data_IF_870992432516
#
_entry.id   IF_870992432516
#
_cell.length_a   1.000
_cell.length_b   1.000
_cell.length_c   1.000
_cell.angle_alpha   90.00
_cell.angle_beta   90.00
_cell.angle_gamma   90.00
#
_symmetry.space_group_name_H-M   'P 1'
#
loop_
_entity.id
_entity.type
_entity.pdbx_description
1 polymer ?
#
# COMPACT_ATOMS: atom_id res chain seq x y z
N UNK A 1 -16.80 35.51 4.66
CA UNK A 1 -16.33 33.81 5.06
C UNK A 1 -15.32 33.29 4.93
N UNK A 2 -14.57 33.90 5.54
CA UNK A 2 -12.93 33.34 5.30
C UNK A 2 -12.38 32.99 6.66
N UNK A 3 -13.02 32.47 7.46
CA UNK A 3 -12.71 32.11 8.43
C UNK A 3 -12.26 30.63 9.26
N UNK A 4 -13.52 30.33 8.11
CA UNK A 4 -13.39 28.67 8.67
C UNK A 4 -12.63 27.83 7.53
N UNK A 5 -12.16 28.08 6.71
CA UNK A 5 -10.98 27.53 6.01
C UNK A 5 -9.30 27.89 6.65
N UNK A 6 -9.36 28.91 7.57
CA UNK A 6 -8.32 28.97 7.91
C UNK A 6 -7.67 27.65 9.18
N UNK A 7 -8.95 28.17 10.28
CA UNK A 7 -8.74 27.25 11.14
C UNK A 7 -8.04 25.29 10.61
N UNK A 8 -8.67 25.13 9.70
CA UNK A 8 -7.98 23.69 9.28
C UNK A 8 -7.02 23.46 8.79
N UNK A 9 -6.14 24.67 8.13
CA UNK A 9 -4.63 24.86 8.13
C UNK A 9 -3.82 24.68 9.60
N UNK A 10 -4.28 25.07 10.39
CA UNK A 10 -3.64 25.31 11.60
C UNK A 10 -3.56 23.87 12.57
N UNK A 11 -4.43 23.09 12.71
CA UNK A 11 -3.93 21.91 12.97
C UNK A 11 -2.81 20.92 12.51
N UNK A 12 -2.24 20.89 11.59
CA UNK A 12 -0.57 20.31 10.64
C UNK A 12 0.69 21.19 11.23
N UNK A 13 0.58 22.51 12.24
CA UNK A 13 1.75 22.72 12.27
C UNK A 13 1.51 22.61 14.54
N UNK A 14 1.94 21.71 14.99
CA UNK A 14 2.41 21.57 16.62
C UNK A 14 3.29 20.91 17.06
N UNK A 15 4.16 20.66 15.86
CA UNK A 15 5.77 20.08 16.77
C UNK A 15 6.50 20.56 16.53
N UNK A 16 7.62 20.83 17.29
CA UNK A 16 8.66 21.82 17.14
C UNK A 16 9.90 20.88 16.89
N UNK A 17 10.57 20.70 16.12
CA UNK A 17 12.49 20.56 15.58
C UNK A 17 12.07 19.09 14.33
N UNK A 18 11.34 18.95 13.54
CA UNK A 18 11.24 18.01 12.39
C UNK A 18 11.49 18.84 10.73
N UNK A 19 12.53 19.50 10.11
CA UNK A 19 12.47 19.68 9.10
C UNK A 19 11.63 18.78 8.11
N UNK A 20 10.45 19.00 7.86
CA UNK A 20 9.59 17.98 7.01
C UNK A 20 9.96 18.57 5.76
N UNK A 21 10.66 17.92 4.62
CA UNK A 21 10.61 18.26 3.49
C UNK A 21 9.37 18.31 2.72
N UNK A 22 9.15 19.76 1.67
CA UNK A 22 8.15 19.87 1.55
C UNK A 22 6.85 18.39 0.40
N UNK A 23 5.97 18.57 0.31
CA UNK A 23 5.27 17.16 0.00
C UNK A 23 5.67 16.33 -0.96
N UNK A 24 6.06 17.15 -2.00
CA UNK A 24 6.80 16.27 -3.32
C UNK A 24 8.16 16.03 -3.61
N UNK A 25 9.09 16.20 -2.57
CA UNK A 25 10.14 15.64 -2.57
C UNK A 25 10.16 14.43 -1.49
N UNK A 26 10.01 13.14 -2.29
CA UNK A 26 10.38 12.11 -1.93
C UNK A 26 9.42 11.40 -0.97
N UNK A 27 7.82 11.49 -1.05
CA UNK A 27 6.99 10.95 -0.40
C UNK A 27 6.99 9.58 -0.93
N UNK A 28 7.10 8.68 0.24
CA UNK A 28 6.82 7.25 0.01
C UNK A 28 5.72 6.81 1.37
N UNK A 29 5.06 6.09 0.21
CA UNK A 29 3.76 5.95 1.37
C UNK A 29 3.82 3.61 1.67
N UNK A 30 4.26 3.85 2.82
CA UNK A 30 4.00 2.22 2.87
C UNK A 30 2.44 1.44 3.62
N UNK A 31 2.20 0.47 3.25
CA UNK A 31 0.66 -0.08 3.16
C UNK A 31 0.91 -1.69 4.00
N UNK A 32 0.51 -1.86 4.76
CA UNK A 32 0.58 -3.60 5.49
C UNK A 32 -0.63 -4.22 5.59
N UNK A 33 -0.16 -5.74 5.23
CA UNK A 33 -1.54 -6.33 5.51
C UNK A 33 -1.00 -7.92 6.53
N UNK A 34 -1.69 -8.05 7.28
CA UNK A 34 -1.00 -9.16 8.34
C UNK A 34 -2.26 -10.11 8.87
N UNK A 35 -1.38 -11.59 8.83
CA UNK A 35 -2.38 -12.57 9.59
C UNK A 35 -2.54 -13.57 8.35
N UNK A 36 -1.74 -13.59 7.07
CA UNK A 36 -1.85 -14.48 6.06
C UNK A 36 -0.58 -15.35 5.84
N UNK A 37 -0.93 -16.64 5.50
CA UNK A 37 0.52 -17.89 5.37
C UNK A 37 0.15 -17.52 3.00
N UNK A 38 0.69 -16.23 2.91
CA UNK A 38 0.58 -16.56 1.44
C UNK A 38 2.00 -16.88 0.73
N UNK A 39 2.01 -17.89 -0.12
CA UNK A 39 3.11 -17.89 -1.18
C UNK A 39 3.19 -16.93 -2.03
N UNK A 40 1.87 -16.36 -2.37
CA UNK A 40 1.97 -15.03 -3.31
C UNK A 40 0.63 -14.29 -2.91
N UNK A 41 0.79 -12.95 -3.58
CA UNK A 41 -0.39 -12.17 -2.49
C UNK A 41 -0.19 -10.99 -4.25
N UNK A 42 -1.33 -10.06 -4.02
CA UNK A 42 -1.12 -9.01 -5.15
C UNK A 42 -2.06 -7.84 -4.29
N UNK A 43 -1.67 -6.64 -5.04
CA UNK A 43 -2.32 -4.97 -4.66
C UNK A 43 -3.37 -4.88 -5.75
N UNK A 44 -4.56 -4.62 -5.11
CA UNK A 44 -5.21 -3.39 -6.25
C UNK A 44 -5.53 -1.97 -5.33
N UNK A 45 -5.63 -1.09 -6.28
CA UNK A 45 -6.32 -0.24 -5.85
C UNK A 45 -7.97 0.21 -6.29
N UNK A 46 -8.42 0.82 -5.81
CA UNK A 46 -9.66 1.06 -6.07
C UNK A 46 -10.39 2.47 -5.85
N UNK A 47 -10.47 3.16 -6.81
CA UNK A 47 -11.27 4.82 -6.40
C UNK A 47 -13.00 5.27 -6.09
N UNK A 48 -12.88 6.17 -5.90
CA UNK A 48 -14.54 6.21 -5.36
C UNK A 48 -14.69 5.85 -6.89
N UNK A 49 -16.27 4.85 -6.95
CA UNK A 49 -16.84 4.85 -8.07
C UNK A 49 -15.76 3.75 -9.24
N UNK A 50 -15.36 3.31 -9.21
CA UNK A 50 -14.44 2.87 -10.25
C UNK A 50 -14.10 1.07 -9.58
N UNK A 51 -14.31 0.00 -10.87
CA UNK A 51 -13.36 -0.99 -10.17
C UNK A 51 -12.02 -1.09 -9.56
N UNK A 52 -11.57 -2.12 -8.81
CA UNK A 52 -10.38 -2.60 -8.20
C UNK A 52 -9.27 -2.61 -9.45
N UNK A 53 -8.65 -1.75 -9.49
CA UNK A 53 -7.21 -2.04 -10.50
C UNK A 53 -6.25 -2.59 -9.94
N UNK A 54 -5.76 -3.54 -11.02
CA UNK A 54 -4.78 -4.51 -10.12
C UNK A 54 -3.22 -3.63 -10.06
N UNK A 55 -2.54 -3.77 -9.16
CA UNK A 55 -0.68 -2.75 -8.81
C UNK A 55 -0.02 -3.93 -9.66
N UNK A 56 0.08 -5.03 -8.72
CA UNK A 56 1.45 -5.64 -9.00
C UNK A 56 0.78 -7.24 -8.16
N UNK A 57 2.00 -8.22 -8.41
CA UNK A 57 1.82 -9.51 -7.75
C UNK A 57 2.81 -9.78 -7.48
N UNK A 58 2.93 -10.37 -6.47
CA UNK A 58 4.69 -10.91 -5.75
C UNK A 58 4.19 -12.22 -5.16
N UNK A 59 5.24 -13.13 -5.88
CA UNK A 59 5.76 -14.50 -5.43
C UNK A 59 6.35 -13.98 -4.35
N UNK A 60 6.40 -14.91 -3.17
CA UNK A 60 7.37 -14.95 -1.69
C UNK A 60 8.36 -16.04 -2.06
N UNK A 61 8.80 -16.86 -2.58
CA UNK A 61 9.42 -18.15 -2.73
C UNK A 61 10.33 -17.74 -4.23
N UNK A 62 10.14 -17.47 -5.50
CA UNK A 62 10.86 -16.49 -6.41
C UNK A 62 11.12 -15.56 -5.99
N UNK A 63 10.40 -14.59 -5.04
CA UNK A 63 10.83 -12.87 -5.21
C UNK A 63 10.77 -12.34 -6.65
N UNK A 64 9.69 -12.63 -7.74
CA UNK A 64 9.62 -12.07 -8.50
C UNK A 64 8.06 -11.44 -8.04
N UNK A 65 8.35 -10.00 -9.04
CA UNK A 65 7.19 -9.47 -8.97
C UNK A 65 6.81 -9.17 -10.77
N UNK A 66 5.30 -9.18 -10.80
CA UNK A 66 4.53 -8.89 -11.92
C UNK A 66 3.28 -7.73 -12.17
N UNK A 67 3.90 -6.63 -12.49
CA UNK A 67 3.23 -5.12 -12.64
C UNK A 67 2.03 -5.17 -13.27
N UNK A 68 1.57 -4.85 -12.83
CA UNK A 68 0.29 -3.84 -13.71
C UNK A 68 0.25 -2.73 -13.92
N UNK A 69 -0.17 -1.97 -15.17
CA UNK A 69 -0.11 -1.22 -16.17
C UNK A 69 0.43 0.17 -15.25
N UNK A 70 1.18 0.71 -15.69
CA UNK A 70 1.85 2.55 -14.90
C UNK A 70 2.29 1.89 -13.61
N UNK A 71 2.56 0.05 -12.93
CA UNK A 71 2.71 -0.11 -11.57
C UNK A 71 4.42 0.08 -11.93
N UNK A 72 5.12 -0.14 -12.63
CA UNK A 72 6.72 -0.44 -12.72
C UNK A 72 7.65 0.79 -12.11
N UNK A 73 8.31 0.38 -11.48
CA UNK A 73 9.12 1.50 -10.53
C UNK A 73 8.52 2.83 -9.83
N UNK A 74 6.90 2.61 -9.95
CA UNK A 74 5.96 3.28 -9.34
C UNK A 74 5.94 2.57 -8.13
N UNK A 75 5.12 1.89 -7.96
CA UNK A 75 5.07 0.82 -6.96
C UNK A 75 6.15 -0.29 -6.17
N UNK A 76 6.47 -0.88 -5.54
CA UNK A 76 7.08 -2.05 -4.82
C UNK A 76 6.43 -3.03 -3.87
N UNK A 77 6.52 -4.27 -3.76
CA UNK A 77 5.89 -5.02 -2.67
C UNK A 77 7.55 -5.65 -2.13
N UNK A 78 7.13 -5.94 -0.43
CA UNK A 78 7.86 -6.78 0.01
C UNK A 78 6.87 -7.76 1.25
N UNK A 79 7.97 -8.60 1.66
CA UNK A 79 7.12 -9.75 2.64
C UNK A 79 7.94 -9.79 3.95
N UNK A 80 7.59 -9.38 4.84
CA UNK A 80 8.11 -10.06 6.71
C UNK A 80 7.70 -11.19 7.01
N UNK A 81 8.21 -12.11 6.47
CA UNK A 81 8.16 -13.54 6.62
C UNK A 81 7.48 -14.13 8.08
N UNK A 82 8.59 -13.83 9.01
CA UNK A 82 8.27 -13.80 10.38
C UNK A 82 7.44 -13.36 11.03
N UNK A 83 6.72 -11.98 10.35
CA UNK A 83 5.61 -11.16 10.98
C UNK A 83 4.20 -11.26 10.08
N UNK A 84 4.81 -12.37 9.22
CA UNK A 84 3.49 -12.56 8.21
C UNK A 84 2.82 -11.28 7.48
N UNK A 85 3.46 -10.67 7.80
CA UNK A 85 3.05 -8.76 6.84
C UNK A 85 3.76 -8.65 5.25
N UNK A 86 2.65 -8.52 4.80
CA UNK A 86 2.86 -7.99 3.02
C UNK A 86 2.66 -6.14 3.06
N UNK A 87 3.96 -5.86 2.32
CA UNK A 87 4.28 -4.39 2.54
C UNK A 87 4.04 -4.00 0.59
N UNK A 88 3.19 -3.07 0.71
CA UNK A 88 3.64 -1.99 -0.47
C UNK A 88 3.46 -0.85 -0.49
N UNK A 89 4.88 -0.29 -1.30
CA UNK A 89 5.32 0.98 -1.57
C UNK A 89 4.65 1.58 -2.54
N UNK A 90 4.53 2.80 -2.29
CA UNK A 90 4.28 3.76 -3.38
C UNK A 90 5.32 4.56 -3.33
N UNK A 91 6.75 4.82 -4.50
CA UNK A 91 7.42 5.70 -4.52
C UNK A 91 6.93 7.15 -5.10
N UNK A 92 7.45 8.44 -5.18
CA UNK A 92 6.52 9.62 -5.26
C UNK A 92 5.49 9.55 -5.40
N UNK A 93 4.73 9.73 -4.81
CA UNK A 93 3.14 9.86 -4.31
C UNK A 93 2.19 10.78 -4.94
N UNK A 94 1.55 10.73 -5.43
CA UNK A 94 1.15 11.61 -6.80
C UNK A 94 -0.76 11.55 -6.46
N UNK A 95 -1.25 12.49 -6.74
CA UNK A 95 -2.42 12.88 -6.86
C UNK A 95 -3.01 12.08 -7.28
N UNK A 96 -2.62 10.80 -8.23
CA UNK A 96 -3.33 9.41 -8.72
C UNK A 96 -3.27 8.48 -8.09
N UNK A 97 -2.71 8.29 -7.06
CA UNK A 97 -2.54 7.08 -6.16
C UNK A 97 -3.21 7.54 -4.67
N UNK A 98 -4.32 8.71 -4.64
CA UNK A 98 -5.58 8.79 -4.27
C UNK A 98 -6.17 7.60 -4.31
N UNK A 99 -6.98 6.65 -3.06
CA UNK A 99 -7.60 5.51 -3.47
C UNK A 99 -7.60 4.59 -2.36
N UNK A 100 -8.51 3.83 -1.95
CA UNK A 100 -8.67 2.21 -1.03
C UNK A 100 -7.68 1.59 -1.89
N UNK A 101 -6.59 0.61 -1.01
CA UNK A 101 -5.77 -0.34 -1.33
C UNK A 101 -6.05 -1.45 -0.70
N UNK A 102 -6.10 -2.42 -1.26
CA UNK A 102 -6.41 -4.18 -1.08
C UNK A 102 -5.85 -4.96 -1.43
N UNK A 103 -5.08 -5.76 -0.50
CA UNK A 103 -4.48 -6.92 -0.79
C UNK A 103 -5.11 -8.18 -0.84
N UNK A 104 -4.91 -9.08 -1.57
CA UNK A 104 -5.44 -10.22 -2.00
C UNK A 104 -4.37 -11.62 -1.99
N UNK A 105 -4.67 -12.67 -1.51
CA UNK A 105 -3.81 -14.05 -1.12
C UNK A 105 -3.99 -14.90 -2.07
N UNK A 106 -4.17 -15.71 -2.72
CA UNK A 106 -4.59 -17.17 -3.08
C UNK A 106 -4.07 -17.82 -2.25
N UNK A 107 -4.69 -18.73 -1.13
CA UNK A 107 -4.70 -19.23 -0.24
C UNK A 107 -4.46 -20.72 -1.62
N UNK A 108 -3.14 -21.48 -1.08
CA UNK A 108 -3.16 -23.34 -1.71
C UNK A 108 -3.81 -23.78 -0.54
N UNK A 109 -5.02 -24.14 -0.88
CA UNK A 109 -6.04 -24.85 0.09
C UNK A 109 -5.87 -26.46 0.39
N UNK A 110 -4.27 -26.41 0.65
CA UNK A 110 -3.45 -27.89 0.78
C UNK A 110 -3.37 -27.50 2.65
N UNK A 111 -4.34 -27.19 3.46
CA UNK A 111 -4.37 -27.52 5.06
C UNK A 111 -4.85 -28.38 4.99
N UNK A 112 -4.46 -29.40 5.39
CA UNK A 112 -5.29 -30.66 6.17
C UNK A 112 -5.87 -30.55 7.01
N UNK A 113 -5.21 -29.40 8.09
CA UNK A 113 -6.00 -29.13 9.79
C UNK A 113 -7.01 -28.39 9.50
N UNK A 114 -8.25 -28.15 8.99
CA UNK A 114 -9.30 -27.80 9.00
C UNK A 114 -10.25 -28.66 9.63
N UNK A 115 -10.21 -29.74 10.38
CA UNK A 115 -10.60 -30.60 11.02
C UNK A 115 -10.97 -30.53 12.08
N UNK A 116 -12.06 -30.07 12.92
CA UNK A 116 -12.54 -29.69 14.27
C UNK A 116 -12.89 -28.53 14.88
#
# INVERSE_FOLDING_TARGET
SILVWTLLLLFFFHSPGEIKPPPWLFSYSVLTSSGFHFVYFMWYQQKEGESPRFILYYNTTSRETKFGPEAFGHFSAARNTPKEIAFLTINNMQAKDEGDYYCGDNRHSDDPQRGD
#
